data_IF_058429415028
#
_entry.id   IF_058429415028
#
_cell.length_a   1.000
_cell.length_b   1.000
_cell.length_c   1.000
_cell.angle_alpha   90.00
_cell.angle_beta   90.00
_cell.angle_gamma   90.00
#
_symmetry.space_group_name_H-M   'P 1'
#
loop_
_entity.id
_entity.type
_entity.pdbx_description
1 polymer ?
#
# COMPACT_ATOMS: atom_id res chain seq x y z
N UNK A 1 18.37 -2.52 8.52
CA UNK A 1 16.86 -3.28 8.01
C UNK A 1 15.94 -2.78 9.30
N UNK A 2 14.90 -3.35 9.04
CA UNK A 2 13.64 -2.49 9.57
C UNK A 2 12.52 -3.44 9.89
N UNK A 3 12.28 -3.60 10.73
CA UNK A 3 10.59 -4.49 11.31
C UNK A 3 9.46 -3.63 11.16
N UNK A 4 8.06 -3.98 10.26
CA UNK A 4 7.05 -3.57 10.55
C UNK A 4 6.18 -4.26 11.55
N UNK A 5 5.24 -3.38 12.41
CA UNK A 5 4.43 -4.56 13.50
C UNK A 5 3.48 -3.58 13.92
N UNK A 6 2.12 -3.43 14.20
CA UNK A 6 1.45 -2.70 14.88
C UNK A 6 1.52 -1.62 14.11
N UNK A 7 1.35 -1.69 13.09
CA UNK A 7 1.16 -0.18 11.91
C UNK A 7 2.39 0.73 12.97
N UNK A 8 3.59 0.44 13.19
CA UNK A 8 4.79 0.92 13.19
C UNK A 8 5.69 0.48 12.78
N UNK A 9 7.25 1.62 12.41
CA UNK A 9 8.28 1.09 11.88
C UNK A 9 9.21 1.16 12.98
N UNK A 10 10.13 -0.26 12.97
CA UNK A 10 11.00 -0.10 13.60
C UNK A 10 12.50 -0.19 13.41
N UNK A 11 13.57 0.06 13.90
CA UNK A 11 14.54 -0.19 13.67
C UNK A 11 15.50 -1.80 14.21
N UNK A 12 15.75 -2.65 14.01
CA UNK A 12 16.17 -3.48 14.14
C UNK A 12 17.99 -3.10 14.56
N UNK A 13 17.63 -3.07 15.82
CA UNK A 13 19.14 -2.46 16.35
C UNK A 13 20.13 -4.15 16.64
N UNK A 14 19.77 -5.40 17.01
CA UNK A 14 20.21 -6.46 17.41
C UNK A 14 19.51 -7.75 17.42
N UNK A 15 20.19 -8.78 15.94
CA UNK A 15 19.67 -10.28 15.75
C UNK A 15 20.50 -10.97 16.03
N UNK A 16 19.99 -11.66 17.43
CA UNK A 16 20.73 -12.78 17.82
C UNK A 16 19.53 -14.01 17.36
N UNK A 17 20.65 -15.40 16.73
CA UNK A 17 19.87 -16.94 16.88
C UNK A 17 20.18 -17.60 18.34
N UNK A 18 19.03 -18.07 18.53
CA UNK A 18 19.03 -18.96 19.74
C UNK A 18 18.47 -20.36 19.10
N UNK A 19 19.92 -21.30 19.04
CA UNK A 19 19.09 -22.83 18.12
C UNK A 19 18.53 -22.10 17.01
N UNK A 20 16.99 -22.53 16.89
CA UNK A 20 15.44 -22.76 16.18
C UNK A 20 14.52 -21.02 16.54
N UNK A 21 15.08 -20.94 17.16
CA UNK A 21 14.45 -19.26 17.38
C UNK A 21 15.61 -17.91 17.20
N UNK A 22 14.93 -17.22 16.94
CA UNK A 22 15.67 -15.62 16.46
C UNK A 22 15.11 -14.30 17.18
N UNK A 23 15.90 -13.72 17.87
CA UNK A 23 15.52 -12.88 18.94
C UNK A 23 16.40 -11.22 18.52
N UNK A 24 15.32 -10.71 18.15
CA UNK A 24 15.39 -9.51 17.53
C UNK A 24 15.46 -8.02 18.09
N UNK A 25 16.12 -7.07 18.89
CA UNK A 25 16.08 -5.96 19.36
C UNK A 25 15.91 -4.54 18.51
N UNK A 26 14.46 -4.27 18.55
CA UNK A 26 13.99 -3.74 17.46
C UNK A 26 13.63 -1.80 18.35
N UNK A 27 13.74 -1.12 17.88
CA UNK A 27 13.66 0.36 18.46
C UNK A 27 12.19 1.29 17.31
N UNK A 28 11.82 1.64 17.77
CA UNK A 28 10.69 2.29 17.52
C UNK A 28 10.99 3.99 16.56
N UNK A 29 10.96 3.56 15.49
CA UNK A 29 11.78 5.10 14.82
C UNK A 29 10.48 6.52 15.18
N UNK A 30 9.63 6.54 15.99
CA UNK A 30 8.84 7.63 16.16
C UNK A 30 9.08 7.96 17.60
N UNK A 31 9.23 7.18 18.85
CA UNK A 31 9.04 7.48 19.86
C UNK A 31 10.55 6.74 20.67
N UNK A 32 10.96 5.95 19.79
CA UNK A 32 12.26 5.51 20.83
C UNK A 32 12.23 4.20 21.06
N UNK A 33 10.89 3.72 21.69
CA UNK A 33 10.66 2.43 22.64
C UNK A 33 11.61 1.56 21.92
N UNK A 34 11.96 0.47 22.80
CA UNK A 34 12.69 -0.44 22.64
C UNK A 34 11.62 -1.85 22.62
N UNK A 35 11.44 -2.81 21.92
CA UNK A 35 10.66 -3.76 22.06
C UNK A 35 11.84 -5.22 21.60
N UNK A 36 11.80 -6.34 22.43
CA UNK A 36 12.77 -7.63 22.25
C UNK A 36 11.64 -8.56 21.39
N UNK A 37 11.78 -9.35 20.48
CA UNK A 37 10.93 -10.10 19.54
C UNK A 37 11.35 -11.38 19.97
N UNK A 38 10.61 -12.36 19.85
CA UNK A 38 11.35 -13.70 19.71
C UNK A 38 10.74 -14.15 18.99
N UNK A 39 11.46 -14.94 17.74
CA UNK A 39 10.97 -15.24 16.35
C UNK A 39 11.16 -16.97 15.96
N UNK A 40 9.59 -17.92 15.71
CA UNK A 40 9.87 -18.95 16.02
C UNK A 40 9.75 -19.09 14.86
N UNK A 41 10.52 -19.47 13.52
CA UNK A 41 9.73 -20.04 12.67
C UNK A 41 9.28 -21.50 12.35
N UNK A 42 8.44 -21.72 11.22
CA UNK A 42 7.44 -22.78 11.59
C UNK A 42 7.72 -23.60 10.34
N UNK A 43 7.50 -24.86 10.26
CA UNK A 43 7.55 -25.75 9.02
C UNK A 43 6.57 -25.54 7.84
N UNK A 44 5.62 -24.83 8.12
CA UNK A 44 4.92 -24.13 6.52
C UNK A 44 5.07 -22.90 6.28
N UNK A 45 6.33 -22.12 7.18
CA UNK A 45 6.57 -21.17 6.31
C UNK A 45 5.78 -19.46 7.17
N UNK A 46 4.82 -20.30 8.24
CA UNK A 46 4.36 -19.65 9.25
C UNK A 46 5.77 -19.35 10.42
N UNK A 47 5.32 -17.70 11.19
CA UNK A 47 6.21 -18.27 12.52
C UNK A 47 5.63 -17.46 13.27
N UNK A 48 5.95 -18.16 14.79
CA UNK A 48 5.45 -17.37 16.13
C UNK A 48 6.27 -15.97 16.73
N UNK A 49 5.84 -15.31 16.99
CA UNK A 49 6.32 -14.33 17.47
C UNK A 49 6.01 -13.62 18.80
N UNK A 50 6.80 -13.33 19.71
CA UNK A 50 6.46 -13.13 20.89
C UNK A 50 7.25 -12.08 20.87
N UNK A 51 6.39 -10.95 21.61
CA UNK A 51 6.53 -8.99 21.70
C UNK A 51 7.11 -9.16 23.13
N UNK A 52 8.26 -8.90 23.78
CA UNK A 52 8.31 -8.83 24.98
C UNK A 52 8.29 -9.63 26.07
N UNK A 53 7.86 -10.85 25.61
CA UNK A 53 7.62 -12.21 26.36
C UNK A 53 6.33 -12.15 27.13
N UNK A 54 5.18 -11.00 26.04
CA UNK A 54 3.93 -11.76 26.26
C UNK A 54 3.42 -12.77 25.09
N UNK A 55 2.31 -13.06 25.41
CA UNK A 55 1.88 -14.13 24.42
C UNK A 55 2.16 -14.52 22.72
N UNK A 56 2.97 -15.74 22.71
CA UNK A 56 3.07 -15.88 21.39
C UNK A 56 1.39 -15.89 20.34
N UNK A 57 1.64 -14.87 19.15
CA UNK A 57 0.85 -14.60 18.04
C UNK A 57 1.30 -15.91 16.54
N UNK A 58 0.70 -16.13 16.15
CA UNK A 58 0.99 -17.07 14.90
C UNK A 58 0.88 -15.92 13.45
N UNK A 59 1.82 -15.62 13.10
CA UNK A 59 2.22 -14.98 11.82
C UNK A 59 2.41 -15.68 10.53
N UNK A 60 1.30 -15.61 9.37
CA UNK A 60 1.11 -16.40 8.52
C UNK A 60 1.78 -15.54 7.16
N UNK A 61 2.13 -15.67 6.09
CA UNK A 61 2.62 -15.51 4.67
C UNK A 61 1.09 -14.49 4.18
N UNK A 62 0.24 -15.33 4.92
CA UNK A 62 -0.93 -14.89 3.68
C UNK A 62 -1.55 -13.11 3.73
N UNK A 63 -1.10 -12.74 2.74
CA UNK A 63 -1.52 -11.47 2.42
C UNK A 63 -2.60 -11.18 1.89
N UNK A 64 -3.48 -11.66 2.63
CA UNK A 64 -5.50 -11.15 2.74
C UNK A 64 -5.82 -10.36 2.84
N UNK A 65 -6.83 -9.78 2.52
CA UNK A 65 -7.40 -8.40 2.94
C UNK A 65 -8.41 -9.18 3.73
N UNK A 66 -8.04 -8.80 5.05
CA UNK A 66 -9.17 -9.57 6.39
C UNK A 66 -10.50 -9.01 5.91
N UNK A 67 -11.49 -9.34 6.07
CA UNK A 67 -12.82 -9.18 5.48
C UNK A 67 -13.53 -8.44 6.81
N UNK A 68 -12.84 -7.60 7.60
CA UNK A 68 -13.46 -6.99 8.48
C UNK A 68 -13.91 -5.54 7.81
N UNK A 69 -15.39 -5.68 7.17
CA UNK A 69 -16.00 -4.43 7.25
C UNK A 69 -15.84 -4.04 8.46
N UNK A 70 -15.77 -3.16 8.74
CA UNK A 70 -15.87 -1.80 9.84
C UNK A 70 -17.52 -1.89 9.55
N UNK A 71 -17.93 -1.91 11.40
CA UNK A 71 -19.52 -1.89 10.99
C UNK A 71 -19.69 -0.48 10.79
N UNK A 72 -20.75 -0.14 10.11
CA UNK A 72 -21.32 1.14 9.64
C UNK A 72 -21.90 2.21 10.79
N UNK A 73 -20.33 3.01 10.68
CA UNK A 73 -20.39 3.96 11.51
C UNK A 73 -21.15 5.18 11.55
N UNK A 74 -22.15 5.29 10.33
CA UNK A 74 -22.76 6.58 9.77
C UNK A 74 -21.87 7.49 9.16
N UNK A 75 -22.99 8.07 8.30
CA UNK A 75 -21.90 8.92 7.18
C UNK A 75 -21.23 10.18 7.91
N UNK A 76 -22.04 10.62 8.86
CA UNK A 76 -21.50 11.92 9.66
C UNK A 76 -20.29 11.48 10.21
N UNK A 77 -19.63 10.01 11.00
CA UNK A 77 -17.83 9.93 11.17
C UNK A 77 -17.04 10.66 9.89
N UNK A 78 -17.49 10.37 8.38
CA UNK A 78 -16.45 10.34 7.51
C UNK A 78 -15.76 12.10 7.35
N UNK A 79 -16.68 12.63 7.75
CA UNK A 79 -16.48 14.13 7.63
C UNK A 79 -16.03 15.00 8.65
N UNK A 80 -15.06 14.96 8.97
CA UNK A 80 -14.04 15.61 10.15
C UNK A 80 -12.61 16.07 9.91
N UNK A 81 -12.38 17.10 10.30
CA UNK A 81 -10.73 17.67 9.61
C UNK A 81 -9.47 17.15 10.88
N UNK A 82 -9.10 16.29 10.38
CA UNK A 82 -7.83 15.35 11.40
C UNK A 82 -6.72 15.81 10.70
N UNK A 83 -5.26 15.48 11.11
CA UNK A 83 -4.15 15.20 10.95
C UNK A 83 -4.07 13.35 10.87
N UNK A 84 -3.29 13.02 9.25
CA UNK A 84 -3.79 11.67 9.15
C UNK A 84 -1.98 11.40 9.05
N UNK A 85 -1.75 9.86 8.44
CA UNK A 85 -0.12 9.43 8.66
C UNK A 85 -0.22 8.66 8.01
N UNK A 86 0.76 8.95 7.12
CA UNK A 86 1.23 7.87 5.69
C UNK A 86 2.43 7.93 6.17
N UNK A 87 2.73 6.76 6.74
CA UNK A 87 4.43 5.98 6.85
C UNK A 87 5.00 4.63 6.18
N UNK A 88 5.81 4.51 5.80
CA UNK A 88 6.53 3.26 4.80
C UNK A 88 7.82 2.72 4.85
N UNK A 89 8.36 1.97 4.27
CA UNK A 89 9.47 1.38 4.02
C UNK A 89 9.84 0.74 2.52
N UNK A 90 10.91 1.50 1.84
CA UNK A 90 11.10 0.63 0.53
C UNK A 90 12.07 -0.47 0.73
N UNK A 91 11.84 -1.50 0.89
CA UNK A 91 12.98 -2.50 0.79
C UNK A 91 13.96 -2.96 -1.01
N UNK A 92 14.80 -2.78 -0.26
CA UNK A 92 15.78 -2.46 -1.36
C UNK A 92 16.21 -1.21 -1.56
N UNK A 93 15.92 -0.45 -0.91
CA UNK A 93 16.28 1.13 -0.97
C UNK A 93 17.95 1.63 -1.01
N UNK A 94 18.28 2.54 -2.47
CA UNK A 94 19.56 2.78 -2.09
C UNK A 94 19.53 4.46 -2.35
N UNK A 95 19.75 4.98 -1.90
CA UNK A 95 19.89 7.01 -2.21
C UNK A 95 20.56 7.01 -3.50
N UNK A 96 21.63 6.47 -3.88
CA UNK A 96 22.16 6.45 -5.19
C UNK A 96 21.33 5.57 -6.28
N UNK A 97 20.00 5.68 -6.44
CA UNK A 97 19.14 5.42 -7.19
C UNK A 97 18.75 6.48 -7.85
N UNK A 98 18.83 8.01 -7.32
CA UNK A 98 18.83 9.12 -7.73
C UNK A 98 17.45 9.99 -6.87
N UNK A 99 16.91 9.32 -6.55
CA UNK A 99 15.39 9.85 -5.82
C UNK A 99 15.33 9.80 -4.23
N UNK A 100 15.02 10.75 -3.29
CA UNK A 100 14.88 10.83 -2.05
C UNK A 100 13.47 11.26 -1.78
N UNK A 101 13.10 11.96 -2.48
CA UNK A 101 11.04 12.48 -2.41
C UNK A 101 10.00 11.27 -3.02
N UNK A 102 9.12 11.15 -2.15
CA UNK A 102 7.65 10.83 -3.07
C UNK A 102 7.21 12.35 -2.90
N UNK A 103 6.20 11.83 -3.69
CA UNK A 103 4.74 13.15 -3.76
C UNK A 103 3.53 12.63 -3.61
N UNK A 104 2.27 13.06 -2.90
CA UNK A 104 0.67 12.78 -2.86
C UNK A 104 0.13 13.96 -3.33
N UNK A 105 -0.70 13.96 -4.28
CA UNK A 105 -1.76 14.72 -4.91
C UNK A 105 -2.64 15.10 -3.81
N UNK A 106 -3.06 16.02 -2.93
CA UNK A 106 -4.59 15.72 -2.00
C UNK A 106 -5.18 16.85 -3.22
N UNK A 107 -6.10 16.40 -4.25
CA UNK A 107 -7.04 16.82 -4.54
C UNK A 107 -8.43 17.53 -4.05
N UNK A 108 -8.16 18.84 -4.05
CA UNK A 108 -9.93 19.05 -3.69
C UNK A 108 -10.78 18.99 -5.17
N UNK A 109 -11.60 18.13 -4.94
CA UNK A 109 -12.47 18.31 -5.98
C UNK A 109 -13.77 19.31 -6.31
N UNK A 110 -13.73 20.19 -4.93
CA UNK A 110 -14.93 21.42 -5.29
C UNK A 110 -14.26 22.78 -5.87
N UNK A 111 -13.10 22.94 -5.26
CA UNK A 111 -11.64 24.11 -5.36
C UNK A 111 -10.87 23.36 -7.48
N UNK A 112 -10.73 22.30 -7.57
CA UNK A 112 -10.06 21.79 -8.60
C UNK A 112 -8.69 22.19 -7.99
N UNK A 113 -8.18 22.20 -6.85
CA UNK A 113 -6.85 22.97 -6.83
C UNK A 113 -5.96 21.14 -6.17
N UNK A 114 -4.66 20.88 -6.69
CA UNK A 114 -4.13 20.14 -6.07
C UNK A 114 -3.46 20.97 -5.40
N UNK A 115 -2.97 19.55 -4.19
CA UNK A 115 -2.22 20.52 -3.29
C UNK A 115 -1.05 19.26 -2.99
N UNK A 116 0.22 19.17 -3.65
CA UNK A 116 1.18 18.86 -3.51
C UNK A 116 1.95 18.58 -2.09
N UNK A 117 1.81 17.69 -1.74
CA UNK A 117 2.40 16.91 -0.58
C UNK A 117 3.69 16.19 -0.81
N UNK A 118 5.21 16.75 0.03
CA UNK A 118 6.18 16.04 -0.45
C UNK A 118 6.32 14.97 0.46
N UNK A 119 7.07 13.72 0.39
CA UNK A 119 7.45 12.83 0.90
C UNK A 119 8.73 12.63 1.10
N UNK A 120 9.57 13.32 2.23
CA UNK A 120 10.82 12.49 2.47
C UNK A 120 10.76 11.31 2.94
N UNK A 121 12.03 10.36 1.80
CA UNK A 121 12.93 9.04 2.14
C UNK A 121 14.09 9.20 3.12
N UNK A 122 14.19 8.64 4.23
CA UNK A 122 15.46 8.43 4.80
C UNK A 122 15.98 7.67 4.05
N UNK A 123 17.69 6.98 4.43
CA UNK A 123 18.51 6.79 4.01
C UNK A 123 18.17 5.28 4.16
N UNK A 124 17.83 5.04 5.01
CA UNK A 124 17.14 3.74 5.00
C UNK A 124 16.20 3.04 4.46
N UNK A 125 15.53 3.82 3.46
CA UNK A 125 14.56 3.34 2.76
C UNK A 125 13.15 3.89 3.39
N UNK A 126 12.78 4.19 4.89
CA UNK A 126 11.65 4.48 5.67
C UNK A 126 11.31 5.95 5.07
N UNK A 127 9.70 6.44 5.41
CA UNK A 127 9.47 7.47 5.05
C UNK A 127 8.62 7.76 6.10
N UNK A 128 8.11 9.05 5.90
CA UNK A 128 7.01 9.60 7.10
C UNK A 128 5.86 11.17 6.37
N UNK A 129 4.76 10.81 6.34
CA UNK A 129 3.94 12.50 5.78
C UNK A 129 2.98 12.40 6.99
N UNK A 130 3.10 13.35 7.43
CA UNK A 130 1.61 13.69 8.01
C UNK A 130 1.07 14.91 7.22
N UNK A 131 -0.25 14.55 7.11
CA UNK A 131 -1.08 15.91 6.52
C UNK A 131 -2.53 16.02 6.54
N UNK A 132 -3.31 16.97 6.50
CA UNK A 132 -4.41 17.50 6.86
C UNK A 132 -5.45 17.15 5.93
N UNK A 133 -6.49 16.25 5.96
CA UNK A 133 -7.73 16.19 5.06
C UNK A 133 -9.41 16.07 5.97
N UNK A 134 -10.11 16.54 5.56
CA UNK A 134 -11.49 16.54 5.73
C UNK A 134 -12.12 15.67 5.36
N UNK A 135 -11.92 14.74 4.60
CA UNK A 135 -13.00 13.32 4.20
C UNK A 135 -11.66 12.37 4.22
N UNK A 136 -12.57 11.36 3.73
CA UNK A 136 -11.73 9.88 3.58
C UNK A 136 -10.70 10.54 1.96
N UNK A 137 -9.89 9.89 1.55
CA UNK A 137 -9.58 9.98 -0.07
C UNK A 137 -8.92 8.58 -0.25
N UNK A 138 -8.83 8.62 -1.96
CA UNK A 138 -7.78 7.87 -2.13
C UNK A 138 -7.06 8.51 -3.44
N UNK A 139 -6.12 7.87 -2.95
CA UNK A 139 -5.29 8.94 -3.83
C UNK A 139 -3.90 7.50 -3.96
N UNK A 140 -2.72 8.54 -4.55
CA UNK A 140 -1.28 7.64 -4.84
C UNK A 140 -0.20 8.20 -4.30
N UNK A 141 0.35 7.37 -3.60
CA UNK A 141 2.12 8.12 -3.45
C UNK A 141 2.81 7.94 -4.81
N UNK A 142 3.75 8.79 -5.46
CA UNK A 142 4.49 8.82 -6.43
C UNK A 142 5.86 8.67 -5.75
N UNK A 143 6.33 7.73 -6.20
CA UNK A 143 7.60 7.30 -6.17
C UNK A 143 8.34 7.29 -7.60
N UNK A 144 9.53 7.88 -8.10
CA UNK A 144 9.93 7.84 -9.00
C UNK A 144 9.36 7.36 -10.36
N UNK A 145 8.58 8.06 -10.91
CA UNK A 145 6.97 7.92 -11.43
C UNK A 145 5.79 6.91 -11.49
N UNK A 146 6.38 5.83 -10.27
CA UNK A 146 5.39 5.02 -9.94
C UNK A 146 4.19 5.47 -8.97
N UNK A 147 3.16 5.05 -9.18
CA UNK A 147 1.46 5.80 -8.46
C UNK A 147 1.14 4.10 -7.85
N UNK A 148 1.70 4.41 -6.92
CA UNK A 148 1.23 3.34 -6.14
C UNK A 148 -0.36 3.72 -5.26
N UNK A 149 -1.77 3.40 -5.31
CA UNK A 149 -2.52 3.75 -4.67
C UNK A 149 -2.82 3.47 -3.13
N UNK A 150 -3.58 4.25 -2.27
CA UNK A 150 -4.04 4.12 -1.27
C UNK A 150 -5.40 4.88 -0.87
N UNK A 151 -5.83 4.20 0.49
CA UNK A 151 -7.34 4.77 0.72
C UNK A 151 -6.80 5.21 2.40
N UNK A 152 -7.39 6.22 2.98
CA UNK A 152 -6.90 6.60 4.19
C UNK A 152 -8.17 7.37 4.64
N UNK A 153 -8.12 7.76 6.14
CA UNK A 153 -9.40 8.09 6.11
C UNK A 153 -8.95 9.01 7.30
N UNK A 154 -9.34 10.71 7.84
CA UNK A 154 -9.20 11.46 8.83
C UNK A 154 -8.42 10.66 9.87
N UNK A 155 -7.62 11.33 10.34
CA UNK A 155 -7.04 10.58 11.69
C UNK A 155 -6.51 9.25 11.95
N UNK A 156 -6.23 8.95 10.64
CA UNK A 156 -5.60 7.44 10.81
C UNK A 156 -4.09 7.18 10.54
N UNK A 157 -3.66 6.31 10.69
CA UNK A 157 -2.24 6.28 10.07
C UNK A 157 -2.51 4.91 9.65
N UNK A 158 -2.08 4.94 8.34
CA UNK A 158 -1.84 3.84 7.09
C UNK A 158 0.19 3.73 6.84
N UNK A 159 0.40 2.26 7.00
CA UNK A 159 1.80 1.51 6.71
C UNK A 159 2.05 1.11 5.81
N UNK A 160 2.88 1.40 4.80
CA UNK A 160 3.40 0.58 3.51
C UNK A 160 4.51 0.21 3.50
N UNK A 161 4.61 -1.10 2.86
CA UNK A 161 5.68 -1.91 2.46
C UNK A 161 5.70 -1.71 1.18
N UNK A 162 6.77 -1.08 0.56
CA UNK A 162 6.79 -1.05 -1.27
C UNK A 162 8.43 -2.07 -1.56
N UNK A 163 8.29 -3.08 -2.79
CA UNK A 163 9.39 -3.31 -2.81
C UNK A 163 9.93 -2.92 -3.98
N UNK A 164 11.30 -2.47 -3.52
CA UNK A 164 11.73 -1.91 -4.87
C UNK A 164 12.06 -2.62 -6.53
N UNK A 165 12.52 -3.71 -5.97
CA UNK A 165 12.55 -4.84 -7.44
C UNK A 165 11.04 -4.41 -8.19
N UNK A 166 10.30 -4.68 -7.73
CA UNK A 166 9.03 -4.98 -8.24
C UNK A 166 8.26 -3.37 -8.51
N UNK A 167 8.69 -2.56 -7.98
CA UNK A 167 8.23 -0.86 -8.90
C UNK A 167 9.52 -0.84 -9.93
N UNK A 168 10.51 -1.60 -10.18
CA UNK A 168 11.86 -1.64 -11.35
C UNK A 168 11.03 -2.43 -11.88
N UNK A 169 10.75 -3.37 -12.09
CA UNK A 169 10.09 -3.89 -12.98
C UNK A 169 9.20 -3.82 -13.88
N UNK A 170 8.12 -2.75 -12.71
CA UNK A 170 6.70 -2.11 -13.65
C UNK A 170 7.60 -0.78 -14.55
N UNK A 171 8.36 0.14 -14.03
CA UNK A 171 8.78 0.92 -14.54
C UNK A 171 9.83 0.18 -15.69
N UNK A 172 10.30 -0.72 -15.87
CA UNK A 172 11.14 -1.27 -17.16
C UNK A 172 9.88 -1.87 -18.42
N UNK A 173 8.74 -2.22 -17.55
CA UNK A 173 7.37 -2.59 -18.40
C UNK A 173 7.18 -1.91 -19.24
N UNK A 174 6.98 -0.55 -19.09
CA UNK A 174 6.47 0.48 -19.87
C UNK A 174 4.60 0.54 -19.77
N UNK A 175 4.04 -0.24 -18.95
CA UNK A 175 2.86 -0.53 -19.09
C UNK A 175 2.07 -0.02 -17.49
N UNK A 176 1.40 0.71 -17.91
CA UNK A 176 0.35 1.45 -16.92
C UNK A 176 -0.40 0.08 -15.97
N UNK A 177 -0.68 -0.64 -16.80
CA UNK A 177 -1.04 -1.90 -15.55
C UNK A 177 -0.93 -3.16 -15.38
N UNK A 178 0.80 -3.08 -15.49
CA UNK A 178 1.86 -3.76 -14.65
C UNK A 178 1.00 -3.92 -13.15
N UNK A 179 1.49 -4.92 -12.67
CA UNK A 179 1.13 -4.38 -11.56
C UNK A 179 2.43 -4.91 -10.33
N UNK A 180 2.16 -4.07 -9.57
CA UNK A 180 3.04 -3.41 -8.52
C UNK A 180 2.87 -4.59 -7.50
N UNK A 181 4.34 -5.84 -7.36
CA UNK A 181 3.97 -7.20 -6.72
C UNK A 181 4.54 -6.64 -5.79
N UNK A 182 4.24 -7.33 -4.33
CA UNK A 182 4.95 -6.99 -2.80
C UNK A 182 4.84 -6.40 -2.36
N UNK A 183 3.77 -5.23 -2.59
CA UNK A 183 3.59 -4.05 -1.95
C UNK A 183 2.38 -4.41 -0.53
N UNK A 184 2.55 -4.10 0.29
CA UNK A 184 1.87 -4.45 1.79
C UNK A 184 1.06 -3.28 2.23
N UNK A 185 0.16 -3.22 2.56
CA UNK A 185 -0.41 -2.43 3.67
C UNK A 185 -1.12 -2.62 5.03
N UNK A 186 -0.82 -1.85 6.20
CA UNK A 186 -0.81 -1.85 7.41
C UNK A 186 -2.02 -0.76 7.95
N UNK A 187 -2.69 -1.23 8.64
CA UNK A 187 -3.48 0.01 9.43
C UNK A 187 -5.00 -0.44 9.45
N UNK A 188 -6.10 0.56 9.84
CA UNK A 188 -7.15 0.69 9.67
C UNK A 188 -7.67 0.80 8.28
N UNK A 189 -7.08 1.11 7.40
CA UNK A 189 -7.59 1.39 5.79
C UNK A 189 -6.80 0.14 4.86
N UNK A 190 -6.11 -0.34 5.41
CA UNK A 190 -5.01 -1.31 4.57
C UNK A 190 -6.03 -2.49 3.66
N UNK A 191 -7.23 -2.97 4.26
CA UNK A 191 -7.82 -3.84 3.44
C UNK A 191 -8.64 -2.95 2.25
N UNK A 192 -9.05 -2.09 2.16
CA UNK A 192 -9.47 -1.03 0.96
C UNK A 192 -8.02 -0.26 0.01
N UNK A 193 -7.21 -0.19 0.91
CA UNK A 193 -6.04 0.15 -0.16
C UNK A 193 -5.38 -0.55 -0.73
N UNK A 194 -5.81 -1.85 -0.49
CA UNK A 194 -5.31 -3.69 -1.21
C UNK A 194 -6.21 -3.97 -2.71
N UNK A 195 -7.44 -3.28 -1.98
CA UNK A 195 -8.48 -3.50 -2.92
C UNK A 195 -8.33 -2.72 -4.12
N UNK A 196 -7.86 -1.34 -3.65
CA UNK A 196 -7.69 -0.42 -4.94
C UNK A 196 -6.40 -0.69 -5.86
N UNK A 197 -5.37 -1.39 -4.74
CA UNK A 197 -4.19 -2.09 -5.86
C UNK A 197 -4.97 -3.31 -6.59
N UNK A 198 -5.63 -3.76 -6.41
CA UNK A 198 -6.05 -4.86 -7.05
C UNK A 198 -6.91 -4.90 -7.90
N UNK A 199 -7.68 -3.68 -7.84
CA UNK A 199 -8.58 -3.03 -8.82
C UNK A 199 -8.10 -3.40 -9.95
N UNK A 200 -7.24 -2.16 -10.46
CA UNK A 200 -7.21 -2.34 -11.67
C UNK A 200 -6.62 -3.54 -12.38
N UNK A 201 -6.04 -4.38 -11.72
CA UNK A 201 -5.91 -5.80 -12.63
C UNK A 201 -6.87 -6.54 -12.88
N UNK A 202 -8.31 -5.73 -12.10
CA UNK A 202 -9.93 -6.51 -13.08
C UNK A 202 -10.27 -6.17 -13.78
N UNK A 203 -9.50 -4.54 -14.02
CA UNK A 203 -10.16 -3.84 -15.11
C UNK A 203 -10.44 -5.00 -16.75
N UNK A 204 -11.59 -5.00 -16.89
CA UNK A 204 -11.41 -6.24 -18.57
C UNK A 204 -10.66 -5.48 -19.53
N UNK A 205 -10.33 -4.12 -19.61
CA UNK A 205 -9.92 -3.67 -20.66
C UNK A 205 -9.06 -2.81 -20.80
N UNK A 206 -7.84 -2.03 -21.69
CA UNK A 206 -6.92 -1.39 -21.44
C UNK A 206 -7.43 0.12 -22.25
N UNK A 207 -7.54 1.27 -21.34
CA UNK A 207 -7.95 2.44 -22.09
C UNK A 207 -7.38 2.51 -23.96
N UNK A 208 -5.88 2.28 -23.99
CA UNK A 208 -5.26 2.35 -25.46
C UNK A 208 -6.03 1.69 -26.52
N UNK A 209 -6.23 -0.05 -26.24
CA UNK A 209 -6.63 -0.78 -26.90
C UNK A 209 -8.53 -0.04 -27.28
N UNK A 210 -9.12 0.23 -26.32
CA UNK A 210 -10.83 1.34 -26.41
C UNK A 210 -10.38 2.55 -27.63
N UNK A 211 -9.56 3.07 -26.76
CA UNK A 211 -9.00 4.36 -27.77
C UNK A 211 -9.06 4.18 -29.32
N UNK A 212 -7.78 3.07 -29.68
CA UNK A 212 -7.24 2.52 -30.77
C UNK A 212 -8.77 1.73 -31.56
N UNK A 213 -9.59 1.14 -30.66
CA UNK A 213 -10.88 0.15 -31.60
C UNK A 213 -11.96 1.37 -31.62
N UNK A 214 -11.74 2.43 -31.19
CA UNK A 214 -12.86 3.77 -31.28
C UNK A 214 -12.45 4.42 -32.59
N UNK A 215 -11.63 4.70 -32.39
CA UNK A 215 -10.75 5.17 -34.14
C UNK A 215 -11.14 4.76 -35.30
N UNK A 216 -10.82 3.34 -35.26
CA UNK A 216 -10.44 2.54 -36.41
C UNK A 216 -11.98 1.22 -37.10
N UNK A 217 -13.08 1.44 -36.14
CA UNK A 217 -14.32 0.56 -35.94
C UNK A 217 -15.07 1.67 -36.81
N UNK A 218 -16.24 1.12 -37.15
CA UNK A 218 -17.44 1.93 -37.39
C UNK A 218 -18.37 1.85 -35.84
N UNK A 219 -19.17 2.54 -35.71
CA UNK A 219 -19.78 2.27 -34.38
C UNK A 219 -21.03 1.04 -34.38
N UNK A 220 -21.53 0.49 -35.21
CA UNK A 220 -21.68 -0.89 -35.12
C UNK A 220 -20.44 -1.51 -34.61
N UNK A 221 -19.67 -2.03 -35.40
CA UNK A 221 -18.26 -2.82 -35.32
C UNK A 221 -17.62 -2.15 -33.83
N UNK A 222 -17.88 -1.20 -33.85
CA UNK A 222 -17.50 -1.12 -31.99
C UNK A 222 -18.41 -1.09 -30.99
N UNK A 223 -19.71 -1.30 -31.04
CA UNK A 223 -20.88 -1.98 -30.54
C UNK A 223 -20.94 -3.26 -30.32
N UNK A 224 -20.36 -4.33 -30.94
CA UNK A 224 -19.91 -5.48 -31.21
C UNK A 224 -18.71 -5.62 -30.42
N UNK A 225 -17.58 -4.97 -30.71
CA UNK A 225 -16.06 -5.44 -30.01
C UNK A 225 -16.61 -4.57 -28.66
N UNK A 226 -17.48 -4.22 -28.14
CA UNK A 226 -17.37 -3.82 -26.49
C UNK A 226 -18.64 -4.77 -25.77
N UNK A 227 -19.30 -5.58 -26.46
CA UNK A 227 -20.57 -6.83 -26.24
C UNK A 227 -19.67 -7.60 -25.14
N UNK A 228 -18.42 -7.98 -24.97
CA UNK A 228 -17.65 -8.99 -24.62
C UNK A 228 -17.04 -8.65 -23.56
N UNK A 229 -16.59 -7.03 -23.61
CA UNK A 229 -16.16 -6.55 -22.83
C UNK A 229 -16.98 -5.86 -21.36
N UNK A 230 -18.00 -5.51 -21.54
CA UNK A 230 -19.35 -5.01 -20.93
C UNK A 230 -20.03 -6.20 -20.23
N UNK A 231 -19.78 -7.24 -20.87
CA UNK A 231 -20.21 -8.61 -19.98
C UNK A 231 -19.42 -9.47 -18.88
N UNK A 232 -18.06 -9.29 -19.03
CA UNK A 232 -16.53 -9.62 -18.15
C UNK A 232 -16.70 -8.81 -17.27
N UNK A 233 -17.30 -7.26 -17.15
CA UNK A 233 -17.17 -6.31 -16.82
C UNK A 233 -18.47 -6.24 -15.45
N UNK A 234 -19.61 -6.84 -15.89
CA UNK A 234 -20.60 -7.05 -15.06
C UNK A 234 -20.54 -8.76 -14.18
N UNK A 235 -19.82 -9.34 -15.28
CA UNK A 235 -19.72 -10.97 -14.12
C UNK A 235 -18.59 -10.58 -12.73
N UNK A 236 -17.67 -9.66 -13.19
CA UNK A 236 -16.44 -9.41 -12.57
C UNK A 236 -17.26 -8.70 -10.76
N UNK A 237 -18.36 -7.53 -11.42
CA UNK A 237 -18.96 -6.48 -9.78
C UNK A 237 -19.94 -7.41 -9.80
N UNK A 238 -20.38 -8.68 -10.00
CA UNK A 238 -21.66 -9.54 -9.69
C UNK A 238 -20.50 -10.49 -8.07
N UNK A 239 -19.35 -10.61 -8.38
CA UNK A 239 -18.67 -11.70 -8.10
C UNK A 239 -17.95 -10.98 -6.53
#
# INVERSE_FOLDING_TARGET
SVTIMDNRIFTNENIRKKGKRVEITVKDKQNGDIRTLLVTPQKDGSCQIQVNGEKNQLYTRQRGATKTIAADTGFQQFFHTDTTCLQGYIDGYDRRLGFDTGLIYLSNHITRQDYPTVIQIDEDGSFLCKFVIKHPVEQSVTLDNNWIPFYIEPGQTLTMYIDWEALLARSRARDYYFPIKNTAYMGPSASLSYLLKEFKSLIPYRYDDLSNARNKLTPSQYQEHMKPIVARWEHTADS
#
